data_IF_970966182796
#
_entry.id   IF_970966182796
#
_cell.length_a   1.000
_cell.length_b   1.000
_cell.length_c   1.000
_cell.angle_alpha   90.00
_cell.angle_beta   90.00
_cell.angle_gamma   90.00
#
_symmetry.space_group_name_H-M   'P 1'
#
loop_
_entity.id
_entity.type
_entity.pdbx_description
1 polymer ?
#
# COMPACT_ATOMS: atom_id res chain seq x y z
N UNK A 1 0.96 60.37 54.66
CA UNK A 1 0.49 59.75 53.13
C UNK A 1 1.72 58.78 52.67
N UNK A 2 1.42 57.38 53.50
CA UNK A 2 2.79 56.35 53.44
C UNK A 2 1.39 54.91 53.17
N UNK A 3 0.00 55.39 52.95
CA UNK A 3 -0.35 54.11 52.97
C UNK A 3 -1.14 53.78 51.37
N UNK A 4 -1.04 54.75 50.85
CA UNK A 4 -1.67 54.74 49.42
C UNK A 4 -0.61 54.28 48.29
N UNK A 5 0.72 54.20 48.35
CA UNK A 5 1.23 54.03 47.59
C UNK A 5 1.59 52.13 47.74
N UNK A 6 1.37 51.77 48.63
CA UNK A 6 1.39 49.88 48.72
C UNK A 6 0.31 49.62 47.88
N UNK A 7 -1.32 50.31 48.14
CA UNK A 7 -2.54 49.33 47.71
C UNK A 7 -2.32 49.19 46.14
N UNK A 8 -1.85 50.67 45.67
CA UNK A 8 -1.96 50.68 44.42
C UNK A 8 -0.72 49.99 43.49
N UNK A 9 0.31 49.57 44.40
CA UNK A 9 1.34 48.64 43.72
C UNK A 9 0.88 47.25 43.82
N UNK A 10 -0.15 46.81 45.03
CA UNK A 10 -0.75 45.31 44.67
C UNK A 10 -1.62 45.34 43.91
N UNK A 11 -2.81 46.11 43.41
CA UNK A 11 -3.49 46.22 42.56
C UNK A 11 -3.21 45.88 40.76
N UNK A 12 -1.84 46.82 40.63
CA UNK A 12 -1.40 46.94 39.50
C UNK A 12 -0.64 45.57 39.62
N UNK A 13 -0.25 45.23 40.33
CA UNK A 13 0.46 43.33 40.24
C UNK A 13 -0.42 42.35 40.33
N UNK A 14 -1.88 42.70 40.75
CA UNK A 14 -3.19 41.60 40.20
C UNK A 14 -3.38 41.99 38.95
N UNK A 15 -3.64 43.09 38.34
CA UNK A 15 -3.97 42.94 36.65
C UNK A 15 -3.05 43.00 36.06
N UNK A 16 -2.12 42.23 36.35
CA UNK A 16 -0.68 41.97 35.54
C UNK A 16 -0.52 40.95 35.51
N UNK A 17 -1.05 40.20 36.36
CA UNK A 17 -0.91 38.81 36.94
C UNK A 17 -2.21 37.99 35.90
N UNK A 18 -3.53 38.19 35.99
CA UNK A 18 -4.23 38.17 35.35
C UNK A 18 -4.37 38.15 33.93
N UNK A 19 -4.07 39.05 33.51
CA UNK A 19 -3.48 40.09 31.84
C UNK A 19 -2.78 37.98 31.67
N UNK A 20 -1.58 38.02 32.20
CA UNK A 20 -0.85 36.73 31.75
C UNK A 20 -1.83 36.00 31.56
N UNK A 21 -2.40 35.18 32.98
CA UNK A 21 -2.93 33.84 33.11
C UNK A 21 -3.76 33.65 31.81
N UNK A 22 -4.72 35.09 31.51
CA UNK A 22 -5.26 34.96 30.99
C UNK A 22 -5.06 34.69 29.36
N UNK A 23 -4.32 35.28 28.65
CA UNK A 23 -3.51 34.95 27.46
C UNK A 23 -2.90 34.07 27.24
N UNK A 24 -1.85 33.60 28.48
CA UNK A 24 -1.58 31.91 28.24
C UNK A 24 -2.44 30.77 28.03
N UNK A 25 -3.81 30.87 29.22
CA UNK A 25 -4.93 29.84 29.23
C UNK A 25 -5.35 30.33 27.65
N UNK A 26 -5.41 31.08 27.01
CA UNK A 26 -6.49 31.21 25.36
C UNK A 26 -5.26 30.74 24.21
N UNK A 27 -3.91 31.05 24.70
CA UNK A 27 -3.06 30.62 23.52
C UNK A 27 -2.62 28.92 23.55
N UNK A 28 -3.10 28.26 24.90
CA UNK A 28 -2.89 26.56 25.34
C UNK A 28 -4.00 26.24 24.89
N UNK A 29 -5.06 27.01 24.67
CA UNK A 29 -6.73 26.32 24.26
C UNK A 29 -7.23 26.10 25.65
N UNK A 30 -6.91 26.23 27.10
CA UNK A 30 -7.32 25.71 28.52
C UNK A 30 -8.90 26.22 28.25
N UNK A 31 -9.69 25.96 27.89
CA UNK A 31 -11.20 26.50 27.90
C UNK A 31 -11.76 26.63 29.30
N UNK A 32 -11.86 25.53 29.90
CA UNK A 32 -12.00 25.61 31.46
C UNK A 32 -11.92 26.78 31.90
N UNK A 33 -10.29 26.82 32.00
CA UNK A 33 -9.13 27.91 32.50
C UNK A 33 -10.12 29.87 32.13
N UNK A 34 -10.15 29.83 30.70
CA UNK A 34 -10.57 30.65 30.13
C UNK A 34 -11.98 31.10 30.68
N UNK A 35 -13.10 30.07 30.84
CA UNK A 35 -13.64 30.45 31.00
C UNK A 35 -14.58 31.07 32.99
N UNK A 36 -13.70 30.54 33.83
CA UNK A 36 -13.42 31.06 34.97
C UNK A 36 -12.92 32.04 35.70
N UNK A 37 -11.46 32.30 34.52
CA UNK A 37 -11.29 33.57 34.88
C UNK A 37 -12.34 34.36 34.16
N UNK A 38 -12.90 34.42 32.82
CA UNK A 38 -13.45 35.49 32.62
C UNK A 38 -15.39 35.95 33.58
N UNK A 39 -15.37 34.93 34.07
CA UNK A 39 -16.25 34.99 35.02
C UNK A 39 -16.00 35.52 36.37
N UNK A 40 -14.81 35.35 36.62
CA UNK A 40 -14.16 36.02 38.12
C UNK A 40 -14.04 37.36 37.94
N UNK A 41 -13.25 37.79 36.43
CA UNK A 41 -12.80 39.06 36.26
C UNK A 41 -13.63 39.58 34.78
N UNK A 42 -15.00 39.62 35.03
CA UNK A 42 -14.90 40.32 33.17
C UNK A 42 -14.52 41.69 32.66
N UNK A 43 -13.98 42.10 33.51
CA UNK A 43 -13.09 43.59 32.69
C UNK A 43 -11.48 43.19 32.01
N UNK A 44 -11.15 41.25 32.32
CA UNK A 44 -9.93 40.85 32.18
C UNK A 44 -10.08 40.58 30.12
N UNK A 45 -11.69 41.04 29.68
CA UNK A 45 -11.34 40.69 28.38
C UNK A 45 -11.12 41.92 27.49
N UNK A 46 -11.20 43.37 28.07
CA UNK A 46 -10.88 44.08 27.60
C UNK A 46 -9.16 44.59 27.79
N UNK A 47 -8.54 43.48 28.36
CA UNK A 47 -7.32 43.87 28.17
C UNK A 47 -6.93 43.73 27.17
N UNK A 48 -5.10 43.86 26.68
CA UNK A 48 -4.30 43.92 25.46
C UNK A 48 -3.67 43.24 25.86
N UNK A 49 -2.76 42.35 25.81
CA UNK A 49 -1.60 41.71 25.06
C UNK A 49 -0.17 42.90 25.35
N UNK A 50 0.74 43.01 25.29
CA UNK A 50 2.20 43.93 24.96
C UNK A 50 1.76 43.99 23.41
N UNK A 51 1.04 43.24 22.60
CA UNK A 51 1.47 43.52 20.83
C UNK A 51 -0.01 44.26 20.86
N UNK A 52 -0.55 44.83 21.68
CA UNK A 52 -2.11 44.97 21.56
C UNK A 52 -3.26 44.66 20.81
N UNK A 53 -3.10 43.20 21.31
CA UNK A 53 -3.86 42.37 20.43
C UNK A 53 -4.86 42.19 21.84
N UNK A 54 -6.04 42.32 21.55
CA UNK A 54 -7.09 41.33 22.39
C UNK A 54 -7.29 39.50 22.39
N UNK A 55 -8.04 39.42 23.46
CA UNK A 55 -8.67 37.62 23.32
C UNK A 55 -8.66 37.08 21.90
N UNK A 56 -9.57 38.01 21.31
CA UNK A 56 -9.48 37.34 20.23
C UNK A 56 -9.07 37.27 18.98
N UNK A 57 -7.98 38.25 18.72
CA UNK A 57 -6.65 37.91 18.24
C UNK A 57 -5.57 37.00 18.50
N UNK A 58 -5.87 36.27 19.87
CA UNK A 58 -5.22 35.36 20.59
C UNK A 58 -5.74 33.53 19.68
N UNK A 59 -6.92 33.85 19.84
CA UNK A 59 -7.80 32.85 19.92
C UNK A 59 -7.89 32.10 18.41
N UNK A 60 -7.71 33.06 18.00
CA UNK A 60 -7.59 33.06 16.00
C UNK A 60 -6.38 32.82 15.67
N UNK A 61 -5.33 33.26 16.37
CA UNK A 61 -3.94 33.39 15.29
C UNK A 61 -3.26 32.19 16.05
N UNK A 62 -3.61 31.62 17.23
CA UNK A 62 -3.87 30.14 17.68
C UNK A 62 -4.66 29.35 17.28
N UNK A 63 -5.66 29.44 16.36
CA UNK A 63 -6.62 28.65 15.90
C UNK A 63 -7.52 27.80 17.06
N UNK A 64 -7.54 28.73 18.12
CA UNK A 64 -8.28 27.81 19.31
C UNK A 64 -9.70 28.00 19.33
N UNK A 65 -10.47 27.16 18.66
CA UNK A 65 -12.26 27.47 17.90
C UNK A 65 -12.90 27.42 19.22
N UNK A 66 -12.78 26.67 20.03
CA UNK A 66 -13.52 26.01 21.41
C UNK A 66 -13.32 27.36 22.33
N UNK A 67 -12.60 28.20 22.31
CA UNK A 67 -12.38 29.38 23.21
C UNK A 67 -13.04 30.49 22.48
N UNK A 68 -12.93 30.64 21.12
CA UNK A 68 -13.98 31.48 20.53
C UNK A 68 -15.47 31.20 20.57
N UNK A 69 -15.89 30.05 20.50
CA UNK A 69 -17.10 30.10 20.72
C UNK A 69 -17.52 29.73 22.01
N UNK A 70 -16.68 29.58 23.23
CA UNK A 70 -17.19 30.03 24.39
C UNK A 70 -17.31 31.19 24.50
N UNK A 71 -16.21 32.33 24.26
CA UNK A 71 -16.51 33.84 24.16
C UNK A 71 -17.24 34.34 23.79
N UNK A 72 -17.83 34.45 22.33
CA UNK A 72 -18.98 34.68 21.75
C UNK A 72 -20.44 34.15 22.49
N UNK A 73 -20.35 33.02 23.01
CA UNK A 73 -21.87 32.92 23.77
C UNK A 73 -21.79 33.28 25.15
N UNK A 74 -20.95 33.76 25.75
CA UNK A 74 -20.92 34.48 26.78
C UNK A 74 -21.35 35.65 26.48
N UNK A 75 -21.74 36.34 25.60
CA UNK A 75 -22.64 37.57 25.77
C UNK A 75 -21.97 38.72 26.31
N UNK A 76 -20.38 38.87 25.87
CA UNK A 76 -19.69 39.86 25.79
C UNK A 76 -20.13 40.88 25.06
N UNK A 77 -19.48 42.35 25.39
CA UNK A 77 -19.90 43.40 24.57
C UNK A 77 -18.62 43.48 23.00
N UNK A 78 -18.86 42.32 22.25
CA UNK A 78 -17.91 42.03 21.53
C UNK A 78 -17.35 43.51 20.19
N UNK A 79 -18.56 44.57 20.02
CA UNK A 79 -18.34 45.60 19.33
C UNK A 79 -17.24 46.31 19.62
N UNK A 80 -16.70 46.70 21.10
CA UNK A 80 -15.55 47.15 21.02
C UNK A 80 -14.30 46.07 20.80
N UNK A 81 -14.13 44.80 21.15
CA UNK A 81 -13.23 44.29 20.92
C UNK A 81 -12.90 44.14 19.55
N UNK A 82 -13.75 43.83 18.52
CA UNK A 82 -13.41 43.91 17.01
C UNK A 82 -13.38 45.45 16.26
N UNK A 83 -13.32 46.08 16.97
CA UNK A 83 -13.16 47.32 16.87
C UNK A 83 -11.56 47.91 17.00
N UNK A 84 -10.80 47.18 17.74
CA UNK A 84 -9.80 47.33 18.24
C UNK A 84 -8.94 46.61 17.06
N UNK A 85 -7.50 47.72 16.80
CA UNK A 85 -6.23 46.79 16.23
C UNK A 85 -5.46 46.09 17.06
N UNK A 86 -4.52 45.69 16.63
CA UNK A 86 -2.82 45.36 17.18
C UNK A 86 -2.01 46.77 16.76
N UNK A 87 -0.98 46.59 17.25
CA UNK A 87 -0.27 47.34 17.23
C UNK A 87 0.60 47.81 15.83
N UNK A 88 0.26 46.63 15.08
CA UNK A 88 0.75 46.81 13.74
C UNK A 88 -0.45 47.04 12.85
N UNK A 89 -1.80 47.38 13.28
CA UNK A 89 -2.62 47.99 12.78
C UNK A 89 -3.30 47.04 11.94
N UNK A 90 -3.62 45.68 12.51
CA UNK A 90 -3.85 44.93 11.82
C UNK A 90 -5.60 44.41 12.29
N UNK A 91 -6.52 44.15 11.48
CA UNK A 91 -7.56 43.48 12.62
C UNK A 91 -7.52 41.96 12.83
N UNK A 92 -8.51 41.59 13.14
CA UNK A 92 -9.03 39.97 13.43
C UNK A 92 -8.93 39.28 12.17
N UNK A 93 -9.53 39.93 10.95
CA UNK A 93 -10.15 39.13 9.54
C UNK A 93 -8.27 38.84 8.94
N UNK A 94 -7.12 40.10 9.46
CA UNK A 94 -6.10 39.80 9.27
C UNK A 94 -5.09 38.60 9.74
N UNK A 95 -5.15 38.86 10.91
CA UNK A 95 -4.91 37.35 11.61
C UNK A 95 -5.15 36.00 11.16
N UNK A 96 -6.25 35.82 10.80
CA UNK A 96 -6.43 34.96 10.13
C UNK A 96 -5.89 33.98 9.29
N UNK A 97 -5.16 34.92 8.32
CA UNK A 97 -4.32 34.67 7.23
C UNK A 97 -3.37 34.50 7.25
N UNK A 98 -2.75 35.03 8.67
CA UNK A 98 -1.24 34.85 9.03
C UNK A 98 -0.88 33.72 9.19
N UNK A 99 0.10 33.00 8.37
CA UNK A 99 0.88 32.17 9.04
C UNK A 99 1.66 32.13 10.21
N UNK A 100 1.40 31.14 11.06
CA UNK A 100 1.94 31.14 12.54
C UNK A 100 2.98 30.33 12.27
N UNK A 101 4.48 31.19 13.07
CA UNK A 101 5.80 30.87 13.40
C UNK A 101 6.02 30.37 14.39
N UNK A 102 5.75 31.08 15.96
CA UNK A 102 5.96 30.82 16.88
C UNK A 102 4.78 30.21 18.05
N UNK A 103 3.82 28.61 17.20
CA UNK A 103 3.11 27.75 17.28
C UNK A 103 3.05 26.93 16.25
N UNK A 104 3.35 25.78 17.16
CA UNK A 104 2.84 24.65 15.65
C UNK A 104 1.34 23.94 16.63
N UNK A 105 0.39 24.39 15.47
CA UNK A 105 -1.05 23.57 16.20
C UNK A 105 -0.99 22.37 15.88
N UNK A 106 -1.18 21.41 16.80
CA UNK A 106 -1.00 20.10 17.28
C UNK A 106 -2.59 19.17 16.46
N UNK A 107 -3.66 20.10 15.84
CA UNK A 107 -4.62 19.90 15.32
C UNK A 107 -5.01 20.54 13.80
N UNK A 108 -4.03 21.29 13.00
CA UNK A 108 -4.20 21.50 12.05
C UNK A 108 -3.51 20.44 10.53
N UNK A 109 -4.11 19.32 11.19
CA UNK A 109 -4.16 18.29 9.81
C UNK A 109 -5.35 18.88 9.18
N UNK A 110 -4.75 19.46 8.30
CA UNK A 110 -6.00 19.80 6.75
C UNK A 110 -6.45 18.52 6.42
N UNK A 111 -6.75 18.56 5.09
CA UNK A 111 -7.25 17.56 4.60
C UNK A 111 -6.32 16.93 3.12
N UNK A 112 -5.30 17.75 3.39
CA UNK A 112 -3.88 17.81 2.75
C UNK A 112 -3.07 17.04 3.63
N UNK A 113 -2.90 16.82 5.03
CA UNK A 113 -2.40 16.50 5.59
C UNK A 113 -2.76 14.81 6.44
N UNK A 114 -4.07 14.77 5.85
CA UNK A 114 -5.13 13.57 6.03
C UNK A 114 -4.95 12.91 4.99
N UNK A 115 -4.30 13.05 3.79
CA UNK A 115 -4.07 12.54 2.70
C UNK A 115 -2.90 11.81 2.76
N UNK A 116 -1.54 13.00 3.56
CA UNK A 116 -0.48 12.91 3.16
C UNK A 116 -0.51 12.20 4.18
N UNK A 117 -0.49 11.57 5.53
CA UNK A 117 -0.54 10.50 6.38
C UNK A 117 -1.06 9.22 6.00
N UNK A 118 -2.58 8.91 4.95
CA UNK A 118 -2.86 7.82 4.39
C UNK A 118 -1.46 7.85 3.00
N UNK A 119 -0.99 8.35 2.44
CA UNK A 119 0.08 8.14 1.87
C UNK A 119 1.37 8.24 1.96
N UNK A 120 1.64 8.40 3.66
CA UNK A 120 3.05 7.86 4.03
C UNK A 120 2.95 6.76 4.13
N UNK A 121 1.78 5.58 4.23
CA UNK A 121 1.94 4.08 4.62
C UNK A 121 2.16 3.96 3.09
N UNK A 122 2.30 4.23 2.35
CA UNK A 122 2.59 3.47 0.94
C UNK A 122 4.01 4.24 0.45
N UNK A 123 4.68 5.02 1.23
CA UNK A 123 5.81 5.23 1.11
C UNK A 123 7.12 4.04 2.02
N UNK A 124 7.47 3.73 1.21
CA UNK A 124 8.63 2.42 1.43
C UNK A 124 9.40 2.88 2.54
N UNK A 125 9.40 2.35 3.41
CA UNK A 125 10.31 2.89 4.76
C UNK A 125 11.58 2.43 4.70
N UNK A 126 12.63 3.00 4.03
CA UNK A 126 13.85 2.85 3.13
C UNK A 126 15.15 4.25 3.16
N UNK A 127 14.09 5.29 2.74
CA UNK A 127 15.08 6.42 2.62
C UNK A 127 16.08 6.49 1.13
N UNK A 128 16.29 7.50 0.86
CA UNK A 128 17.54 7.89 -0.21
C UNK A 128 18.59 7.93 0.29
N UNK A 129 19.84 7.58 -0.23
CA UNK A 129 21.42 7.91 0.07
C UNK A 129 21.37 9.63 -0.24
N UNK A 130 22.13 10.15 0.52
CA UNK A 130 21.83 11.90 0.21
C UNK A 130 23.02 12.19 -0.87
N UNK A 131 23.91 11.02 -1.19
CA UNK A 131 24.98 11.36 -2.17
C UNK A 131 25.33 10.29 -3.58
N UNK A 132 23.98 10.25 -3.52
CA UNK A 132 23.78 9.22 -4.80
C UNK A 132 22.74 9.09 -5.38
N UNK A 133 21.63 9.40 -4.39
CA UNK A 133 20.22 9.65 -5.27
C UNK A 133 19.03 7.96 -4.96
N UNK A 134 19.69 6.97 -4.85
CA UNK A 134 19.61 5.43 -4.89
C UNK A 134 18.88 4.88 -3.32
N UNK A 135 17.54 4.41 -3.56
CA UNK A 135 16.94 3.92 -2.43
C UNK A 135 18.23 3.19 -1.41
N UNK A 136 18.25 2.83 -0.30
CA UNK A 136 19.25 2.48 0.42
C UNK A 136 18.46 0.85 0.84
N UNK A 137 16.88 0.87 0.76
CA UNK A 137 17.07 -1.11 0.63
C UNK A 137 17.29 -1.74 -0.43
N UNK A 138 17.86 -1.55 -2.02
CA UNK A 138 18.42 -1.78 -3.14
C UNK A 138 19.49 -2.55 -2.79
N UNK A 139 20.31 -2.38 -2.14
CA UNK A 139 21.68 -3.16 -1.54
C UNK A 139 21.44 -4.11 -0.48
N UNK A 140 20.23 -4.06 -0.06
CA UNK A 140 19.95 -5.59 1.08
C UNK A 140 19.94 -7.19 0.04
N UNK A 141 20.49 -7.93 0.26
CA UNK A 141 20.67 -9.19 -0.63
C UNK A 141 18.92 -9.64 -0.37
N UNK A 142 18.58 -9.59 0.87
CA UNK A 142 16.89 -9.72 1.08
C UNK A 142 16.03 -9.19 0.00
N UNK A 143 16.01 -7.79 0.00
CA UNK A 143 15.29 -7.17 -0.88
C UNK A 143 15.98 -7.69 -2.53
N UNK A 144 16.82 -8.00 -2.97
CA UNK A 144 17.17 -8.50 -4.23
C UNK A 144 16.08 -9.96 -4.28
N UNK A 145 16.99 -10.87 -3.70
CA UNK A 145 15.87 -12.51 -3.74
C UNK A 145 14.50 -12.35 -3.89
N UNK A 146 13.78 -11.29 -2.90
CA UNK A 146 12.30 -10.50 -3.24
C UNK A 146 12.10 -10.19 -4.48
N UNK A 147 12.42 -9.09 -4.99
CA UNK A 147 12.11 -8.67 -6.01
C UNK A 147 12.37 -9.53 -7.18
N UNK A 148 13.22 -10.90 -6.96
CA UNK A 148 13.67 -11.73 -8.46
C UNK A 148 12.31 -13.08 -7.97
N UNK A 149 11.95 -13.26 -6.84
CA UNK A 149 11.30 -14.11 -6.69
C UNK A 149 10.27 -13.33 -6.89
N UNK A 150 9.07 -12.27 -6.87
CA UNK A 150 8.17 -12.05 -7.23
C UNK A 150 7.90 -11.84 -8.78
N UNK A 151 8.90 -11.84 -9.32
CA UNK A 151 9.10 -11.51 -10.77
C UNK A 151 9.05 -12.66 -11.82
N UNK A 152 9.73 -13.72 -10.88
CA UNK A 152 9.74 -14.92 -11.63
C UNK A 152 8.51 -15.42 -11.37
N UNK A 153 7.58 -15.69 -10.20
CA UNK A 153 6.09 -15.85 -10.03
C UNK A 153 5.01 -15.67 -10.39
N UNK A 154 5.25 -14.19 -10.93
CA UNK A 154 4.18 -13.46 -11.80
C UNK A 154 4.38 -14.11 -13.52
N UNK A 155 6.15 -14.34 -13.94
CA UNK A 155 6.05 -14.78 -15.16
C UNK A 155 5.75 -16.34 -15.28
N UNK A 156 5.72 -17.23 -14.35
CA UNK A 156 5.19 -18.48 -14.06
C UNK A 156 3.35 -18.96 -14.27
N UNK A 157 3.11 -17.48 -13.11
CA UNK A 157 1.44 -17.58 -13.45
C UNK A 157 1.27 -17.39 -14.52
N UNK A 158 1.70 -16.45 -15.44
CA UNK A 158 1.57 -16.21 -16.78
C UNK A 158 1.59 -17.09 -18.12
N UNK A 159 2.94 -17.83 -17.43
CA UNK A 159 2.93 -18.89 -18.48
C UNK A 159 1.91 -20.27 -17.96
N UNK A 160 1.80 -20.56 -17.00
CA UNK A 160 0.37 -21.16 -16.18
C UNK A 160 -0.93 -20.80 -17.06
N UNK A 161 -0.85 -19.85 -16.57
CA UNK A 161 -2.06 -19.37 -17.42
C UNK A 161 -2.34 -19.53 -19.24
N UNK A 162 -1.91 -18.94 -19.57
CA UNK A 162 -1.70 -19.17 -21.00
C UNK A 162 -1.69 -20.64 -21.79
N UNK A 163 -0.99 -21.76 -21.32
CA UNK A 163 -0.93 -22.75 -21.22
C UNK A 163 -2.48 -23.25 -20.99
N UNK A 164 -3.15 -23.26 -19.82
CA UNK A 164 -4.60 -23.54 -19.15
C UNK A 164 -5.16 -22.52 -20.62
N UNK A 165 -5.32 -21.62 -20.80
CA UNK A 165 -6.03 -20.89 -22.37
C UNK A 165 -5.71 -21.31 -23.40
N UNK A 166 -4.41 -22.05 -23.52
CA UNK A 166 -4.28 -22.57 -24.96
C UNK A 166 -5.02 -24.11 -24.81
N UNK A 167 -5.17 -24.33 -23.94
CA UNK A 167 -5.99 -25.93 -23.53
C UNK A 167 -7.62 -25.27 -23.66
N UNK A 168 -7.97 -24.71 -23.23
CA UNK A 168 -9.33 -24.20 -22.85
C UNK A 168 -10.04 -23.77 -24.55
N UNK A 169 -8.83 -23.25 -25.13
CA UNK A 169 -9.68 -22.46 -27.00
C UNK A 169 -9.16 -23.34 -27.93
N UNK A 170 -8.44 -24.88 -27.69
CA UNK A 170 -8.08 -25.38 -28.65
C UNK A 170 -9.45 -26.09 -29.55
N UNK A 171 -9.59 -26.38 -30.78
CA UNK A 171 -10.56 -26.93 -31.38
C UNK A 171 -10.29 -28.60 -31.61
N UNK A 172 -11.23 -29.16 -31.12
CA UNK A 172 -10.74 -30.58 -30.50
C UNK A 172 -11.23 -31.72 -31.72
N UNK A 173 -9.98 -32.43 -32.20
CA UNK A 173 -10.08 -33.68 -32.61
C UNK A 173 -9.56 -34.76 -31.31
N UNK A 174 -10.61 -35.63 -31.26
CA UNK A 174 -10.44 -36.59 -30.16
C UNK A 174 -8.99 -37.71 -30.10
N UNK A 175 -8.65 -38.25 -31.43
CA UNK A 175 -7.69 -39.01 -31.86
C UNK A 175 -6.40 -38.47 -31.28
N UNK A 176 -6.08 -37.26 -31.87
CA UNK A 176 -5.03 -36.87 -31.07
C UNK A 176 -4.43 -35.96 -29.69
N UNK A 177 -5.74 -36.05 -29.63
CA UNK A 177 -6.14 -35.20 -27.83
C UNK A 177 -5.50 -36.33 -26.63
N UNK A 178 -5.50 -37.75 -27.19
CA UNK A 178 -5.13 -38.75 -26.10
C UNK A 178 -4.10 -38.30 -25.07
N UNK A 179 -3.06 -38.32 -26.06
CA UNK A 179 -1.50 -38.26 -25.83
C UNK A 179 -1.02 -36.70 -25.48
N UNK A 180 -1.66 -36.02 -26.11
CA UNK A 180 -0.96 -34.70 -26.61
C UNK A 180 -1.34 -33.71 -25.34
N UNK A 181 -2.98 -33.84 -24.91
CA UNK A 181 -3.28 -33.39 -23.59
C UNK A 181 -2.82 -33.61 -22.37
N UNK A 182 -2.71 -34.30 -21.67
CA UNK A 182 -2.37 -34.72 -20.38
C UNK A 182 -1.05 -34.14 -20.37
N UNK A 183 -0.30 -34.14 -21.31
CA UNK A 183 1.27 -33.45 -21.25
C UNK A 183 1.54 -32.41 -21.45
N UNK A 184 0.30 -31.45 -21.78
CA UNK A 184 0.05 -29.90 -21.83
C UNK A 184 -0.59 -29.45 -20.83
N UNK A 185 -1.41 -30.51 -20.19
CA UNK A 185 -2.09 -30.28 -18.88
C UNK A 185 -1.50 -30.09 -17.50
N UNK A 186 -0.25 -31.25 -17.32
CA UNK A 186 0.92 -31.71 -17.07
C UNK A 186 1.50 -30.27 -16.86
N UNK A 187 2.32 -30.02 -17.72
CA UNK A 187 2.68 -28.79 -18.04
C UNK A 187 2.84 -27.78 -17.09
N UNK A 188 1.30 -27.51 -17.23
CA UNK A 188 0.56 -26.11 -16.74
C UNK A 188 0.44 -26.09 -15.47
N UNK A 189 -0.18 -27.17 -14.75
CA UNK A 189 -0.24 -27.69 -13.75
C UNK A 189 1.22 -27.24 -12.34
N UNK A 190 2.29 -27.97 -13.50
CA UNK A 190 3.51 -28.07 -13.02
C UNK A 190 4.31 -26.57 -12.73
N UNK A 191 3.96 -25.23 -13.53
CA UNK A 191 4.52 -24.31 -13.23
C UNK A 191 3.17 -23.39 -12.78
N UNK A 192 1.82 -23.63 -12.17
CA UNK A 192 1.14 -23.26 -10.79
C UNK A 192 1.72 -23.76 -9.68
N UNK A 193 2.41 -25.03 -9.72
CA UNK A 193 2.80 -25.06 -8.37
C UNK A 193 4.07 -24.61 -8.04
N UNK A 194 4.67 -24.48 -9.50
CA UNK A 194 6.23 -23.49 -8.93
C UNK A 194 5.59 -22.12 -8.57
N UNK A 195 5.16 -21.29 -9.13
CA UNK A 195 4.38 -19.98 -8.84
C UNK A 195 4.38 -20.04 -7.95
N UNK A 196 3.32 -20.45 -6.98
CA UNK A 196 2.62 -21.03 -5.31
C UNK A 196 4.06 -21.02 -4.68
N UNK A 197 4.88 -21.56 -5.11
CA UNK A 197 6.28 -21.81 -3.94
C UNK A 197 7.38 -20.38 -4.39
N UNK A 198 7.31 -19.83 -5.37
CA UNK A 198 7.90 -18.94 -5.62
C UNK A 198 7.12 -17.65 -4.53
N UNK A 199 5.73 -17.82 -4.49
CA UNK A 199 5.27 -16.72 -3.93
C UNK A 199 5.13 -16.48 -2.49
N UNK A 200 5.38 -18.23 -2.32
CA UNK A 200 5.40 -18.08 -0.92
C UNK A 200 7.46 -17.69 -0.22
N UNK A 201 7.93 -17.70 -0.86
CA UNK A 201 9.74 -17.40 -1.02
C UNK A 201 9.25 -15.96 -1.03
N UNK A 202 9.07 -15.20 -2.04
CA UNK A 202 8.94 -13.78 -1.84
C UNK A 202 7.86 -13.04 -0.13
N UNK A 203 6.91 -13.76 -0.44
CA UNK A 203 6.26 -13.39 0.84
C UNK A 203 7.13 -13.58 2.25
N UNK A 204 7.97 -14.62 2.60
CA UNK A 204 8.61 -15.02 3.47
C UNK A 204 10.38 -14.05 3.76
N UNK A 205 10.34 -14.11 2.12
CA UNK A 205 11.56 -13.02 2.16
C UNK A 205 11.40 -11.89 2.31
N UNK A 206 9.48 -11.05 1.96
CA UNK A 206 9.31 -9.70 2.45
C UNK A 206 9.51 -9.55 4.01
N UNK A 207 8.32 -10.88 4.81
CA UNK A 207 8.52 -10.45 6.45
C UNK A 207 9.94 -10.75 6.36
N UNK A 208 10.71 -11.13 6.46
CA UNK A 208 11.92 -10.90 6.93
C UNK A 208 12.96 -9.69 6.67
N UNK A 209 12.57 -9.14 5.33
CA UNK A 209 12.86 -8.28 5.34
C UNK A 209 12.58 -6.50 6.34
N UNK A 210 11.14 -7.03 6.95
CA UNK A 210 10.48 -6.20 7.54
C UNK A 210 10.95 -6.18 9.27
N UNK A 211 11.47 -7.39 9.54
CA UNK A 211 11.72 -7.67 10.67
C UNK A 211 13.58 -7.93 11.02
N UNK A 212 14.10 -6.38 10.67
CA UNK A 212 15.32 -5.91 10.43
C UNK A 212 16.51 -6.38 11.72
N UNK A 213 15.30 -6.78 13.19
CA UNK A 213 16.22 -6.86 14.43
C UNK A 213 15.99 -7.94 15.15
N UNK A 214 15.61 -9.20 14.63
CA UNK A 214 15.38 -10.36 15.21
C UNK A 214 16.81 -11.71 15.08
N UNK A 215 17.23 -11.97 16.19
CA UNK A 215 17.47 -13.13 16.22
C UNK A 215 17.50 -14.25 15.29
N UNK A 216 18.33 -15.05 14.98
CA UNK A 216 18.69 -16.30 14.01
C UNK A 216 18.03 -17.00 14.02
N UNK A 217 17.38 -17.64 14.87
CA UNK A 217 15.74 -18.04 15.38
C UNK A 217 14.92 -18.05 15.02
N UNK A 218 14.59 -16.65 15.19
CA UNK A 218 13.08 -16.44 14.51
C UNK A 218 13.02 -16.63 12.62
N UNK A 219 14.72 -16.20 12.57
CA UNK A 219 14.21 -16.38 11.08
C UNK A 219 13.89 -17.93 10.58
N UNK A 220 14.94 -18.46 11.32
CA UNK A 220 14.53 -20.28 10.87
C UNK A 220 13.22 -20.59 11.64
N UNK A 221 12.56 -20.13 12.57
CA UNK A 221 11.29 -20.46 12.62
C UNK A 221 10.01 -19.72 11.76
N UNK A 222 10.87 -18.82 11.85
CA UNK A 222 9.37 -18.04 10.39
C UNK A 222 9.71 -18.44 8.78
N UNK A 223 10.68 -19.49 8.52
CA UNK A 223 11.26 -20.27 7.25
C UNK A 223 10.40 -21.58 7.42
N UNK A 224 10.30 -21.84 8.82
CA UNK A 224 9.86 -23.32 9.07
C UNK A 224 8.26 -23.18 8.55
N UNK A 225 8.05 -22.24 9.48
CA UNK A 225 6.38 -22.07 9.23
C UNK A 225 5.57 -21.36 8.42
N UNK A 226 6.24 -20.72 7.13
CA UNK A 226 6.34 -20.33 5.95
C UNK A 226 6.07 -21.97 4.86
N UNK A 227 7.07 -22.61 5.03
CA UNK A 227 7.02 -23.70 4.74
C UNK A 227 6.27 -24.94 4.35
N UNK A 228 5.43 -24.89 5.97
CA UNK A 228 4.20 -25.58 6.11
C UNK A 228 3.07 -25.68 5.44
N UNK A 229 2.60 -24.81 5.15
CA UNK A 229 1.44 -24.76 3.56
C UNK A 229 2.05 -25.26 2.40
N UNK A 230 3.00 -25.23 1.90
CA UNK A 230 4.14 -25.64 0.76
C UNK A 230 3.93 -27.41 1.49
N UNK A 231 4.49 -27.71 2.17
CA UNK A 231 4.34 -29.12 2.51
C UNK A 231 2.67 -29.85 2.22
N UNK A 232 2.24 -29.23 2.88
CA UNK A 232 0.74 -29.55 2.97
C UNK A 232 -0.21 -29.71 2.00
N UNK A 233 -0.06 -28.64 1.12
CA UNK A 233 -0.45 -28.50 -0.35
C UNK A 233 0.27 -29.94 -1.60
N UNK A 234 1.47 -29.55 -1.31
CA UNK A 234 2.60 -30.45 -2.17
C UNK A 234 1.81 -31.98 -1.32
N UNK A 235 1.81 -32.28 -0.67
CA UNK A 235 1.51 -33.44 0.14
C UNK A 235 -0.30 -33.81 -0.35
N UNK A 236 -1.06 -32.89 -0.28
CA UNK A 236 -2.40 -32.71 -0.46
C UNK A 236 -2.67 -33.22 -2.51
N UNK A 237 -1.69 -32.57 -2.77
CA UNK A 237 -2.30 -32.48 -4.45
C UNK A 237 -1.27 -33.35 -5.10
N UNK A 238 -0.37 -33.99 -4.58
CA UNK A 238 0.81 -34.88 -4.73
C UNK A 238 -0.18 -36.43 -5.25
N UNK A 239 -1.11 -37.01 -4.38
CA UNK A 239 -1.86 -37.88 -4.64
C UNK A 239 -2.98 -37.66 -5.90
N UNK A 240 -3.36 -36.47 -6.12
CA UNK A 240 -4.32 -36.04 -6.99
C UNK A 240 -3.90 -36.08 -8.12
N UNK A 241 -2.19 -35.78 -7.90
CA UNK A 241 -1.39 -35.37 -9.21
C UNK A 241 -1.04 -37.06 -9.82
N UNK A 242 -0.24 -37.97 -9.42
CA UNK A 242 -0.74 -39.22 -8.94
C UNK A 242 -1.77 -39.85 -9.60
N UNK A 243 -2.98 -39.61 -8.85
CA UNK A 243 -3.90 -40.09 -9.50
C UNK A 243 -4.47 -39.51 -10.71
N UNK A 244 -4.53 -38.57 -10.95
CA UNK A 244 -4.71 -38.02 -12.28
C UNK A 244 -3.60 -38.98 -13.28
N UNK A 245 -2.15 -38.55 -13.23
CA UNK A 245 -1.45 -39.73 -14.07
C UNK A 245 -2.35 -41.31 -14.27
N UNK A 246 -2.21 -41.32 -13.58
CA UNK A 246 -2.93 -42.90 -13.60
C UNK A 246 -4.13 -43.21 -14.11
N UNK A 247 -4.96 -42.29 -13.63
CA UNK A 247 -6.49 -42.52 -14.42
C UNK A 247 -6.47 -42.15 -15.94
N UNK A 248 -5.72 -41.31 -16.56
CA UNK A 248 -5.16 -40.63 -17.73
C UNK A 248 -4.60 -41.41 -18.55
N UNK A 249 -3.62 -42.75 -17.64
CA UNK A 249 -3.01 -43.64 -18.36
C UNK A 249 -3.76 -44.69 -18.68
N UNK A 250 -4.77 -45.30 -17.70
CA UNK A 250 -5.97 -46.44 -18.17
C UNK A 250 -7.18 -46.13 -18.86
N UNK A 251 -7.23 -44.67 -19.04
CA UNK A 251 -8.54 -44.14 -19.89
C UNK A 251 -7.73 -44.55 -21.45
N UNK A 252 -6.44 -43.40 -21.34
CA UNK A 252 -5.53 -43.63 -22.53
C UNK A 252 -5.13 -44.99 -23.15
N UNK A 253 -5.12 -46.05 -22.09
CA UNK A 253 -5.00 -47.32 -22.33
C UNK A 253 -6.21 -48.38 -23.19
N UNK A 254 -7.73 -47.75 -22.61
CA UNK A 254 -8.88 -48.29 -22.84
C UNK A 254 -9.38 -47.49 -24.35
N UNK A 255 -8.62 -46.70 -23.98
CA UNK A 255 -9.21 -45.53 -25.48
C UNK A 255 -8.54 -46.37 -26.92
N UNK A 256 -7.24 -46.68 -26.80
CA UNK A 256 -6.36 -47.38 -27.98
C UNK A 256 -6.95 -48.90 -27.57
N UNK A 257 -7.50 -49.29 -26.96
CA UNK A 257 -8.36 -50.73 -27.65
C UNK A 257 -9.54 -50.38 -28.09
N UNK A 258 -10.39 -48.94 -27.81
CA UNK A 258 -11.42 -49.25 -28.69
C UNK A 258 -11.36 -48.56 -29.82
N UNK A 259 -10.84 -47.64 -30.30
CA UNK A 259 -10.16 -47.30 -31.69
C UNK A 259 -9.86 -48.64 -31.96
N UNK A 260 -10.67 -48.86 -34.01
CA UNK A 260 -10.64 -49.74 -35.16
C UNK A 260 -9.03 -49.20 -35.51
N UNK A 261 -8.11 -50.26 -35.48
CA UNK A 261 -6.79 -49.95 -36.11
C UNK A 261 -7.11 -49.99 -37.71
N UNK A 262 -6.98 -48.87 -38.03
CA UNK A 262 -6.54 -48.41 -39.68
C UNK A 262 -5.31 -49.09 -40.29
N UNK A 263 -5.17 -49.84 -41.06
CA UNK A 263 -4.39 -50.67 -41.70
C UNK A 263 -3.71 -49.71 -42.15
N UNK A 264 -2.07 -49.91 -41.92
CA UNK A 264 -1.44 -49.12 -43.00
C UNK A 264 -1.23 -49.02 -44.56
N UNK A 265 -1.85 -48.44 -45.24
CA UNK A 265 -1.76 -48.40 -46.91
C UNK A 265 -0.49 -48.92 -47.94
N UNK A 266 0.49 -49.62 -48.19
CA UNK A 266 1.28 -49.33 -48.49
C UNK A 266 1.31 -48.73 -49.99
N UNK A 267 2.14 -47.75 -50.19
CA UNK A 267 2.18 -46.61 -50.74
C UNK A 267 3.25 -48.12 -52.09
N UNK A 268 3.34 -48.96 -52.94
CA UNK A 268 3.67 -49.07 -53.92
C UNK A 268 4.20 -48.18 -55.17
N UNK A 269 5.66 -47.61 -54.73
CA UNK A 269 5.93 -47.08 -55.61
C UNK A 269 5.80 -48.12 -57.12
N UNK A 270 5.67 -47.09 -57.90
CA UNK A 270 6.18 -47.22 -59.48
C UNK A 270 6.84 -47.26 -60.19
N UNK A 271 8.23 -48.18 -60.34
CA UNK A 271 9.33 -48.02 -61.01
C UNK A 271 8.71 -48.33 -62.23
N UNK A 272 8.81 -47.21 -63.54
CA UNK A 272 8.90 -47.27 -64.41
C UNK A 272 10.18 -47.70 -65.16
N UNK A 273 9.67 -48.76 -65.69
CA UNK A 273 11.12 -49.53 -66.44
C UNK A 273 10.74 -49.37 -68.17
N UNK A 274 11.81 -48.62 -68.27
CA UNK A 274 11.95 -47.73 -69.59
C UNK A 274 12.36 -49.46 -70.75
N UNK A 275 11.60 -49.43 -71.51
CA UNK A 275 11.75 -51.16 -72.42
C UNK A 275 11.95 -50.31 -73.52
N UNK A 276 12.96 -51.22 -74.53
CA UNK A 276 13.23 -50.31 -75.33
C UNK A 276 12.75 -51.12 -77.00
N UNK A 277 12.75 -50.93 -78.06
CA UNK A 277 12.21 -51.25 -79.15
C UNK A 277 11.43 -53.05 -79.77
N UNK A 278 10.54 -52.75 -80.17
CA UNK A 278 10.46 -53.09 -81.61
C UNK A 278 9.34 -52.64 -82.39
N UNK A 279 9.62 -52.22 -83.41
CA UNK A 279 8.59 -51.78 -84.48
C UNK A 279 9.07 -52.55 -85.82
N UNK A 280 7.70 -52.93 -86.26
CA UNK A 280 7.75 -53.53 -87.89
C UNK A 280 8.60 -54.36 -88.32
N UNK A 281 8.02 -55.27 -88.60
CA UNK A 281 7.19 -56.43 -89.98
C UNK A 281 7.74 -56.07 -91.26
N UNK A 282 8.30 -57.13 -91.71
CA UNK A 282 8.54 -56.86 -93.10
C UNK A 282 8.03 -58.51 -93.91
N UNK A 283 7.46 -57.98 -94.93
CA UNK A 283 6.27 -59.06 -95.73
C UNK A 283 7.28 -60.04 -96.16
N UNK A 284 6.87 -61.28 -96.93
CA UNK A 284 7.21 -61.72 -97.71
C UNK A 284 6.07 -62.97 -97.96
N UNK A 285 5.16 -62.87 -99.18
CA UNK A 285 4.23 -63.61 -99.80
C UNK A 285 4.27 -64.96 -99.84
#
# INVERSE_FOLDING_TARGET
MSSQGAEDGATKKLKWETKIHLFLATKSGYVEIVQEIIKLYPQSVEHVDDKGRNILHIEIKYRQLKVFELVTKMGLPLSRLERKLDLDGNSILHTVGKKIKDYVPEKMQGPALELQEELHCLYIPGGTDDATGYPVLVNHPFFVVFTVADVLSISFALTSVVVFLAITTSPFRLVDFSHSLPNKLRRGLTLLFLSVFMMMIALGTTILLMIHKGEELTKTILYAVSFMPVGLCALSYFPLYLSLSKTFENFLEKAWCVIPLSRPRETKFYTRTSNPSNHQSTMSV
#
